data_IF_319186366898
#
_entry.id   IF_319186366898
#
_cell.length_a   1.000
_cell.length_b   1.000
_cell.length_c   1.000
_cell.angle_alpha   90.00
_cell.angle_beta   90.00
_cell.angle_gamma   90.00
#
_symmetry.space_group_name_H-M   'P 1'
#
loop_
_entity.id
_entity.type
_entity.pdbx_description
1 polymer ?
#
# COMPACT_ATOMS: atom_id res chain seq x y z
N UNK A 1 -31.10 28.12 -10.87
CA UNK A 1 -30.22 27.23 -10.43
C UNK A 1 -29.02 27.66 -11.68
N UNK A 2 -27.69 27.68 -11.44
CA UNK A 2 -27.20 27.61 -12.62
C UNK A 2 -26.03 26.01 -12.61
N UNK A 3 -26.18 25.20 -13.94
CA UNK A 3 -25.46 24.00 -13.93
C UNK A 3 -23.80 24.70 -14.10
N UNK A 4 -23.01 23.80 -13.64
CA UNK A 4 -21.45 24.14 -13.48
C UNK A 4 -21.17 22.75 -14.21
N UNK A 5 -20.03 22.96 -15.22
CA UNK A 5 -19.50 22.13 -15.98
C UNK A 5 -18.07 21.70 -15.35
N UNK A 6 -17.84 20.19 -15.25
CA UNK A 6 -16.47 19.86 -14.45
C UNK A 6 -16.06 18.51 -15.45
N UNK A 7 -14.62 18.81 -15.53
CA UNK A 7 -13.86 17.60 -16.63
C UNK A 7 -13.99 16.05 -15.23
N UNK A 8 -13.92 15.28 -15.94
CA UNK A 8 -13.70 13.87 -15.82
C UNK A 8 -13.20 12.90 -16.02
N UNK A 9 -11.87 12.09 -15.51
CA UNK A 9 -11.23 11.38 -16.46
C UNK A 9 -12.06 10.10 -16.79
N UNK A 10 -11.50 9.25 -17.88
CA UNK A 10 -12.07 7.81 -18.05
C UNK A 10 -13.07 7.03 -17.33
N UNK A 11 -11.81 6.94 -15.94
CA UNK A 11 -11.86 6.23 -14.86
C UNK A 11 -13.16 6.33 -13.70
N UNK A 12 -13.42 7.61 -14.24
CA UNK A 12 -14.55 7.92 -13.30
C UNK A 12 -15.62 7.85 -14.23
N UNK A 13 -15.78 8.38 -15.19
CA UNK A 13 -17.16 7.62 -16.18
C UNK A 13 -17.34 6.30 -16.21
N UNK A 14 -16.70 5.44 -16.13
CA UNK A 14 -16.86 3.68 -15.78
C UNK A 14 -17.40 3.62 -14.19
N UNK A 15 -17.26 4.19 -13.34
CA UNK A 15 -18.03 4.20 -11.95
C UNK A 15 -19.09 4.82 -11.92
N UNK A 16 -20.10 5.64 -13.45
CA UNK A 16 -20.86 6.27 -13.23
C UNK A 16 -22.27 5.48 -14.24
N UNK A 17 -21.28 5.53 -15.68
CA UNK A 17 -21.95 4.37 -16.32
C UNK A 17 -21.42 3.40 -17.64
N UNK A 18 -21.38 1.97 -17.49
CA UNK A 18 -20.86 1.25 -17.69
C UNK A 18 -20.57 1.13 -19.42
N UNK A 19 -21.98 2.10 -20.02
CA UNK A 19 -21.80 2.28 -21.53
C UNK A 19 -21.17 3.47 -22.35
N UNK A 20 -20.66 4.04 -21.01
CA UNK A 20 -19.92 5.36 -21.51
C UNK A 20 -18.33 5.13 -21.45
N UNK A 21 -18.06 4.14 -20.86
CA UNK A 21 -16.40 4.04 -20.59
C UNK A 21 -15.68 3.55 -22.23
N UNK A 22 -15.81 3.05 -22.79
CA UNK A 22 -15.47 2.84 -23.96
C UNK A 22 -15.47 3.53 -25.05
N UNK A 23 -15.96 4.55 -25.01
CA UNK A 23 -15.54 5.47 -25.69
C UNK A 23 -14.95 6.79 -26.03
N UNK A 24 -14.48 6.58 -24.33
CA UNK A 24 -13.53 8.12 -23.73
C UNK A 24 -12.32 7.75 -23.26
N UNK A 25 -12.01 6.27 -23.16
CA UNK A 25 -10.51 5.97 -22.79
C UNK A 25 -9.72 7.29 -23.66
N UNK A 26 -9.20 7.47 -22.30
CA UNK A 26 -7.90 8.75 -22.46
C UNK A 26 -8.25 10.22 -22.71
N UNK A 27 -9.67 10.14 -22.85
CA UNK A 27 -9.84 11.79 -22.69
C UNK A 27 -10.73 12.13 -21.83
N UNK A 28 -10.84 13.20 -21.01
CA UNK A 28 -11.48 13.78 -19.90
C UNK A 28 -12.87 14.65 -20.49
N UNK A 29 -14.07 13.80 -20.03
CA UNK A 29 -15.53 14.32 -20.55
C UNK A 29 -16.03 15.26 -19.42
N UNK A 30 -16.82 16.49 -20.04
CA UNK A 30 -17.24 17.42 -19.60
C UNK A 30 -18.89 16.68 -18.44
N UNK A 31 -19.10 16.78 -17.59
CA UNK A 31 -19.85 16.55 -16.54
C UNK A 31 -20.89 17.42 -16.08
N UNK A 32 -22.33 17.59 -16.58
CA UNK A 32 -22.93 18.84 -15.93
C UNK A 32 -23.74 18.23 -14.67
N UNK A 33 -23.81 19.02 -13.30
CA UNK A 33 -23.79 18.52 -11.96
C UNK A 33 -24.80 19.77 -11.69
N UNK A 34 -26.41 19.68 -11.01
CA UNK A 34 -26.77 20.37 -10.11
C UNK A 34 -26.20 20.29 -8.65
N UNK A 35 -25.64 21.48 -8.08
CA UNK A 35 -26.05 22.02 -6.65
C UNK A 35 -27.06 20.83 -5.72
N UNK A 36 -26.28 20.12 -4.67
CA UNK A 36 -26.76 19.91 -3.34
C UNK A 36 -27.85 20.73 -2.81
N UNK A 37 -28.92 20.15 -2.43
CA UNK A 37 -30.03 21.53 -1.75
C UNK A 37 -29.60 21.59 -0.71
N UNK A 38 -29.38 23.28 -0.72
CA UNK A 38 -28.86 24.01 0.49
C UNK A 38 -27.20 24.71 0.54
N UNK A 39 -26.88 23.91 -0.65
CA UNK A 39 -25.01 24.39 -1.04
C UNK A 39 -25.30 24.77 -2.58
N UNK A 40 -23.62 25.37 -2.61
CA UNK A 40 -23.47 25.87 -3.83
C UNK A 40 -22.52 24.36 -4.35
N UNK A 41 -22.21 23.32 -3.99
CA UNK A 41 -21.28 22.27 -4.11
C UNK A 41 -22.21 21.56 -5.17
N UNK A 42 -21.24 21.04 -6.21
CA UNK A 42 -21.67 19.70 -7.10
C UNK A 42 -21.14 18.34 -5.96
N UNK A 43 -22.33 17.54 -6.07
CA UNK A 43 -21.05 16.00 -5.00
C UNK A 43 -21.62 15.11 -6.14
N UNK A 44 -20.13 14.47 -6.68
CA UNK A 44 -20.21 12.66 -7.44
C UNK A 44 -19.96 11.45 -6.46
N UNK A 45 -20.92 10.89 -6.27
CA UNK A 45 -20.79 9.74 -5.76
C UNK A 45 -20.54 8.92 -6.43
N UNK A 46 -19.08 8.45 -6.54
CA UNK A 46 -18.35 7.28 -6.99
C UNK A 46 -18.68 6.17 -6.68
N UNK A 47 -19.04 4.42 -7.34
CA UNK A 47 -19.32 3.47 -6.82
C UNK A 47 -18.59 2.12 -7.15
N UNK A 48 -17.72 2.04 -6.41
CA UNK A 48 -16.78 0.93 -6.88
C UNK A 48 -17.71 -0.50 -6.45
N UNK A 49 -18.30 -1.35 -7.98
CA UNK A 49 -19.03 -2.27 -7.81
C UNK A 49 -17.85 -3.61 -8.39
N UNK A 50 -17.26 -3.57 -8.29
CA UNK A 50 -15.89 -4.53 -8.99
C UNK A 50 -15.99 -5.17 -7.95
N UNK A 51 -16.11 -6.34 -7.80
CA UNK A 51 -15.01 -7.63 -6.95
C UNK A 51 -13.97 -7.77 -7.43
N UNK A 52 -12.81 -7.55 -6.35
CA UNK A 52 -11.65 -7.42 -7.05
C UNK A 52 -11.56 -9.04 -6.37
N UNK A 53 -10.80 -10.22 -7.62
CA UNK A 53 -10.64 -11.37 -6.67
C UNK A 53 -10.06 -12.08 -5.42
N UNK A 54 -10.36 -12.82 -4.68
CA UNK A 54 -10.36 -12.01 -2.97
C UNK A 54 -9.24 -12.25 -2.73
N UNK A 55 -8.81 -11.16 -2.44
CA UNK A 55 -7.30 -10.17 -2.34
C UNK A 55 -7.46 -10.65 -0.57
N UNK A 56 -6.44 -11.72 -0.50
CA UNK A 56 -5.83 -12.14 0.69
C UNK A 56 -5.35 -12.94 1.09
N UNK A 57 -4.44 -13.14 2.13
CA UNK A 57 -3.14 -13.81 2.28
C UNK A 57 -2.46 -14.71 1.58
N UNK A 58 -3.31 -15.31 0.49
CA UNK A 58 -3.69 -17.05 0.18
C UNK A 58 -3.79 -16.30 -0.97
N UNK A 59 -3.63 -17.06 -2.49
CA UNK A 59 -4.19 -17.64 -3.35
C UNK A 59 -5.59 -17.86 -3.31
N UNK A 60 -6.40 -17.56 -4.33
CA UNK A 60 -7.76 -18.42 -3.93
C UNK A 60 -7.81 -19.73 -4.28
N UNK A 61 -7.38 -20.49 -5.13
CA UNK A 61 -6.86 -21.71 -5.98
C UNK A 61 -5.76 -22.61 -4.93
N UNK A 62 -6.00 -23.68 -4.34
CA UNK A 62 -5.06 -24.54 -3.65
C UNK A 62 -3.81 -25.02 -4.32
N UNK A 63 -2.46 -24.87 -4.45
CA UNK A 63 -1.89 -25.19 -5.06
C UNK A 63 -1.81 -27.00 -5.31
N UNK A 64 -1.95 -27.59 -6.12
CA UNK A 64 -1.74 -29.36 -6.43
C UNK A 64 -0.62 -29.28 -6.00
N UNK A 65 -0.94 -30.77 -5.24
CA UNK A 65 0.16 -31.57 -4.92
C UNK A 65 1.37 -31.70 -5.93
N UNK A 66 0.61 -32.38 -7.46
CA UNK A 66 1.54 -32.20 -8.89
C UNK A 66 2.54 -30.76 -8.87
N UNK A 67 1.86 -29.68 -8.98
CA UNK A 67 2.63 -28.24 -9.03
C UNK A 67 3.69 -27.93 -8.06
N UNK A 68 3.47 -28.37 -6.65
CA UNK A 68 4.24 -28.47 -5.79
C UNK A 68 5.36 -28.91 -5.84
N UNK A 69 4.88 -30.45 -6.30
CA UNK A 69 6.22 -31.13 -6.54
C UNK A 69 7.22 -30.99 -7.84
N UNK A 70 6.58 -30.40 -8.91
CA UNK A 70 7.08 -30.35 -10.38
C UNK A 70 7.89 -28.60 -10.09
N UNK A 71 7.13 -27.97 -9.19
CA UNK A 71 8.05 -26.27 -8.73
C UNK A 71 9.10 -26.79 -7.78
N UNK A 72 9.16 -27.63 -7.59
CA UNK A 72 10.47 -28.28 -6.09
C UNK A 72 10.22 -26.69 -5.10
N UNK A 73 9.35 -26.44 -4.89
CA UNK A 73 8.12 -25.66 -4.22
C UNK A 73 9.68 -25.54 -2.22
N UNK A 74 8.69 -26.84 -2.06
CA UNK A 74 9.42 -27.01 -0.51
C UNK A 74 10.90 -27.65 -0.30
N UNK A 75 11.48 -27.45 -1.48
CA UNK A 75 13.40 -27.45 -1.69
C UNK A 75 13.37 -26.07 -1.10
N UNK A 76 12.87 -25.50 -2.37
CA UNK A 76 13.22 -23.89 -2.07
C UNK A 76 13.20 -23.27 -0.91
N UNK A 77 12.33 -23.44 -0.99
CA UNK A 77 11.35 -22.94 0.68
C UNK A 77 12.41 -23.22 1.88
N UNK A 78 12.99 -24.24 1.73
CA UNK A 78 13.91 -24.56 2.69
C UNK A 78 15.29 -24.39 2.26
N UNK A 79 16.05 -24.26 1.18
CA UNK A 79 16.91 -23.36 0.92
C UNK A 79 16.65 -21.75 1.64
N UNK A 80 15.84 -20.96 1.13
CA UNK A 80 15.00 -19.42 1.09
C UNK A 80 15.37 -19.41 2.72
N UNK A 81 14.73 -20.80 3.56
CA UNK A 81 14.74 -20.28 5.19
C UNK A 81 15.79 -20.62 5.93
N UNK A 82 16.82 -21.19 5.05
CA UNK A 82 18.15 -21.76 5.80
C UNK A 82 19.13 -20.92 5.39
N UNK A 83 19.12 -20.34 4.23
CA UNK A 83 19.77 -18.96 3.65
C UNK A 83 19.68 -17.99 4.87
N UNK A 84 21.51 -17.18 5.01
CA UNK A 84 21.62 -16.31 5.65
C UNK A 84 20.47 -15.05 4.92
N UNK A 85 19.35 -14.44 5.85
CA UNK A 85 18.96 -13.19 5.20
C UNK A 85 19.95 -12.35 5.15
N UNK A 86 20.70 -11.69 4.63
CA UNK A 86 21.31 -10.71 4.48
C UNK A 86 20.90 -9.43 4.91
N UNK A 87 21.54 -8.37 5.93
CA UNK A 87 20.75 -6.87 6.39
C UNK A 87 19.76 -6.46 4.99
N UNK A 88 19.58 -6.83 3.94
CA UNK A 88 18.85 -6.32 2.86
C UNK A 88 17.41 -6.77 2.92
N UNK A 89 16.86 -6.07 3.45
CA UNK A 89 14.89 -6.58 3.48
C UNK A 89 14.43 -6.16 1.74
N UNK A 90 15.51 -6.55 0.85
CA UNK A 90 15.00 -6.16 -0.26
C UNK A 90 14.34 -7.30 -0.96
N UNK A 91 14.12 -8.30 -0.26
CA UNK A 91 13.36 -9.38 -1.06
C UNK A 91 11.92 -10.05 -0.87
N UNK A 92 10.96 -9.84 -1.23
CA UNK A 92 9.69 -10.16 -0.76
C UNK A 92 9.39 -11.41 -0.15
N UNK A 93 8.89 -11.58 0.78
CA UNK A 93 8.35 -12.44 1.91
C UNK A 93 6.99 -13.13 1.17
N UNK A 94 7.34 -14.14 0.04
CA UNK A 94 6.27 -14.66 0.00
C UNK A 94 5.81 -16.19 1.15
N UNK A 95 5.32 -15.70 1.88
CA UNK A 95 5.21 -16.94 2.94
C UNK A 95 3.32 -17.82 2.90
N UNK A 96 3.44 -18.59 2.14
CA UNK A 96 1.89 -19.07 2.17
C UNK A 96 1.01 -19.90 3.40
N UNK A 97 0.42 -19.31 4.37
CA UNK A 97 -0.04 -20.00 5.24
C UNK A 97 -0.98 -21.55 5.29
N UNK A 98 -1.02 -22.34 3.99
CA UNK A 98 -1.49 -23.71 3.32
C UNK A 98 -0.64 -24.62 3.56
N UNK A 99 -0.15 -24.69 4.96
CA UNK A 99 0.44 -26.09 4.54
C UNK A 99 -0.29 -27.13 5.13
N UNK A 100 -1.29 -28.27 4.38
CA UNK A 100 -2.29 -29.06 4.74
C UNK A 100 -0.99 -30.08 5.61
N UNK A 101 -0.80 -30.34 7.07
CA UNK A 101 -0.02 -30.71 7.93
C UNK A 101 1.26 -30.65 7.70
N UNK A 102 1.32 -29.48 7.47
CA UNK A 102 3.22 -29.06 7.68
C UNK A 102 3.98 -28.66 8.45
N UNK A 103 5.48 -28.84 8.36
CA UNK A 103 6.15 -28.70 9.71
C UNK A 103 5.89 -27.54 10.59
N UNK A 104 5.82 -27.22 11.84
CA UNK A 104 5.95 -26.57 12.58
C UNK A 104 7.40 -25.69 12.73
N UNK A 105 8.52 -26.47 12.58
CA UNK A 105 9.55 -26.81 12.68
C UNK A 105 10.20 -25.24 12.21
N UNK A 106 9.82 -25.48 10.36
CA UNK A 106 9.75 -24.59 9.48
C UNK A 106 9.47 -23.20 9.99
N UNK A 107 8.32 -23.17 10.31
CA UNK A 107 7.24 -22.22 10.19
C UNK A 107 7.83 -21.44 11.61
N UNK A 108 8.08 -21.99 12.36
CA UNK A 108 8.77 -21.45 13.72
C UNK A 108 10.23 -20.63 13.60
N UNK A 109 11.20 -21.33 12.64
CA UNK A 109 12.53 -20.71 12.20
C UNK A 109 12.34 -19.47 11.50
N UNK A 110 10.86 -19.75 10.26
CA UNK A 110 11.07 -18.84 9.32
C UNK A 110 10.56 -17.36 10.59
N UNK A 111 9.59 -17.57 11.44
CA UNK A 111 8.95 -16.36 12.68
C UNK A 111 10.01 -15.86 13.52
N UNK A 112 10.77 -16.74 13.55
CA UNK A 112 12.07 -16.24 14.75
C UNK A 112 12.96 -15.56 14.02
N UNK A 113 13.43 -15.96 12.85
CA UNK A 113 14.37 -15.09 11.70
C UNK A 113 13.79 -13.64 11.50
N UNK A 114 12.49 -13.55 10.97
CA UNK A 114 11.94 -12.58 10.76
C UNK A 114 11.77 -11.45 12.07
N UNK A 115 10.86 -11.98 12.69
CA UNK A 115 11.56 -11.17 14.35
C UNK A 115 12.43 -10.90 14.55
N UNK A 116 13.76 -10.98 14.17
CA UNK A 116 14.92 -10.63 14.56
C UNK A 116 15.28 -9.77 13.35
N UNK A 117 14.81 -9.60 12.34
CA UNK A 117 15.48 -8.59 11.67
C UNK A 117 14.66 -7.72 11.50
N UNK A 118 13.29 -7.67 11.53
CA UNK A 118 12.39 -6.52 12.29
C UNK A 118 12.61 -6.15 13.38
N UNK A 119 13.38 -6.61 14.47
CA UNK A 119 13.33 -5.95 15.84
C UNK A 119 14.12 -4.52 15.89
N UNK A 120 15.20 -4.17 15.23
CA UNK A 120 16.28 -3.25 15.05
C UNK A 120 14.97 -2.31 14.72
N UNK A 121 14.34 -2.20 13.49
CA UNK A 121 13.64 -1.19 12.70
C UNK A 121 12.92 -1.26 13.34
N UNK A 122 11.94 -1.86 14.03
CA UNK A 122 10.39 -1.47 14.99
C UNK A 122 11.06 -0.46 16.11
N UNK A 123 12.23 -1.17 16.81
CA UNK A 123 12.74 -0.60 17.98
C UNK A 123 13.33 1.47 17.44
N UNK A 124 13.13 1.26 15.98
CA UNK A 124 14.15 2.31 15.30
C UNK A 124 15.48 2.61 15.76
N UNK A 125 16.08 1.37 15.54
CA UNK A 125 17.38 1.17 16.00
C UNK A 125 18.08 0.49 14.91
N UNK A 126 18.05 1.61 13.84
CA UNK A 126 18.67 0.94 12.50
C UNK A 126 19.69 1.88 12.09
N UNK A 127 20.53 1.97 11.40
CA UNK A 127 21.65 3.18 10.94
C UNK A 127 21.45 4.55 10.74
N UNK A 128 19.98 4.09 9.82
CA UNK A 128 19.73 5.68 9.51
C UNK A 128 18.18 5.64 10.34
N UNK A 129 17.81 6.06 10.99
CA UNK A 129 16.44 6.07 11.87
C UNK A 129 15.41 6.75 11.04
N UNK A 130 14.14 6.28 11.61
CA UNK A 130 13.50 7.30 11.17
C UNK A 130 13.10 8.15 12.08
N UNK A 131 12.67 9.50 11.47
CA UNK A 131 12.33 10.98 12.15
C UNK A 131 11.01 11.72 11.88
N UNK A 132 10.41 12.59 12.81
CA UNK A 132 9.12 13.00 12.38
C UNK A 132 9.24 14.61 12.02
N UNK A 133 8.92 14.42 10.64
CA UNK A 133 9.02 15.66 10.51
C UNK A 133 7.55 16.81 10.76
N UNK A 134 7.95 17.60 11.79
CA UNK A 134 6.52 18.41 12.39
C UNK A 134 6.82 20.10 11.04
N UNK A 135 7.32 20.00 10.20
CA UNK A 135 6.99 21.11 8.87
C UNK A 135 5.80 20.58 8.12
N UNK A 136 5.98 19.29 7.22
CA UNK A 136 5.16 18.56 6.52
C UNK A 136 4.06 17.71 7.31
N UNK A 137 4.55 16.99 8.35
CA UNK A 137 3.48 15.97 9.39
C UNK A 137 3.87 14.75 8.98
N UNK A 138 5.12 14.09 9.29
CA UNK A 138 5.28 12.89 8.27
C UNK A 138 6.61 12.11 8.66
N UNK A 139 6.70 10.81 8.49
CA UNK A 139 8.06 9.99 8.44
C UNK A 139 9.26 10.41 7.94
N UNK A 140 10.59 10.40 8.24
CA UNK A 140 11.25 10.39 7.26
C UNK A 140 12.22 9.28 7.19
N UNK A 141 12.99 9.11 6.69
CA UNK A 141 14.45 8.59 6.67
C UNK A 141 15.76 9.42 7.11
N UNK A 142 16.56 8.79 7.75
CA UNK A 142 17.16 10.59 8.35
C UNK A 142 18.58 10.21 7.57
N UNK A 143 18.91 9.40 6.74
CA UNK A 143 19.73 8.88 5.81
C UNK A 143 19.99 10.23 4.83
N UNK A 144 19.25 11.09 3.98
CA UNK A 144 19.52 12.72 3.26
C UNK A 144 19.92 13.35 3.89
N UNK A 145 19.73 13.50 5.35
CA UNK A 145 19.93 14.61 6.39
C UNK A 145 21.72 14.31 6.88
N UNK A 146 21.57 12.99 7.19
CA UNK A 146 23.11 12.87 7.14
C UNK A 146 23.85 12.16 6.66
N UNK A 147 23.93 12.26 5.18
CA UNK A 147 24.82 11.94 3.52
C UNK A 147 25.17 13.26 3.72
N UNK A 148 24.04 14.35 3.66
CA UNK A 148 23.78 15.85 2.89
C UNK A 148 23.34 15.11 1.27
N UNK A 149 22.71 14.01 1.14
CA UNK A 149 22.01 13.87 -0.43
C UNK A 149 20.71 14.14 -0.55
N UNK A 150 19.91 14.69 -1.10
CA UNK A 150 18.84 14.82 -1.28
C UNK A 150 18.16 13.48 -1.93
N UNK A 151 19.17 12.44 -2.64
CA UNK A 151 18.63 11.90 -3.33
C UNK A 151 18.76 9.83 -2.28
N UNK A 152 19.68 10.04 -1.30
CA UNK A 152 19.39 9.13 -0.10
C UNK A 152 18.06 8.69 -0.37
N UNK A 153 18.45 6.94 0.41
CA UNK A 153 17.18 6.30 0.30
C UNK A 153 15.92 7.01 -0.58
N UNK A 154 16.15 6.62 -2.12
CA UNK A 154 15.28 7.12 -2.93
C UNK A 154 15.09 8.46 -3.29
N UNK A 155 15.45 9.42 -2.26
CA UNK A 155 14.92 11.11 -1.72
C UNK A 155 13.45 10.23 -0.88
N UNK A 156 13.65 9.61 -0.01
CA UNK A 156 12.51 9.14 1.23
C UNK A 156 12.64 10.30 1.90
N UNK A 157 13.76 11.16 2.23
CA UNK A 157 13.92 12.42 3.01
C UNK A 157 13.14 13.54 2.70
N UNK A 158 13.18 13.41 1.09
CA UNK A 158 12.37 14.88 0.87
C UNK A 158 11.18 13.55 0.32
N UNK A 159 10.16 13.27 0.72
CA UNK A 159 8.46 12.10 0.92
C UNK A 159 8.57 11.61 -0.15
N UNK A 160 9.63 11.24 -1.42
CA UNK A 160 9.48 10.22 -2.20
C UNK A 160 9.32 8.63 -1.60
N UNK A 161 8.51 8.33 -2.63
CA UNK A 161 8.15 6.58 -2.40
C UNK A 161 8.13 6.10 -1.08
N UNK A 162 7.49 7.09 -0.51
CA UNK A 162 6.77 6.86 1.44
C UNK A 162 5.86 5.25 1.15
N UNK A 163 4.85 5.13 0.26
CA UNK A 163 4.05 4.54 0.09
C UNK A 163 4.82 2.96 -0.50
N UNK A 164 5.82 2.99 -1.15
CA UNK A 164 6.80 2.08 -1.85
C UNK A 164 7.40 1.57 -0.91
N UNK A 165 8.32 1.95 -0.09
CA UNK A 165 9.08 2.01 1.31
C UNK A 165 8.45 0.99 2.24
N UNK A 166 7.30 1.77 2.87
CA UNK A 166 7.16 1.48 4.39
C UNK A 166 6.09 0.34 3.81
N UNK A 167 5.45 0.28 3.06
CA UNK A 167 4.32 -1.06 2.73
C UNK A 167 5.34 -2.12 2.77
N UNK A 168 6.33 -2.34 2.53
CA UNK A 168 6.65 -3.46 2.60
C UNK A 168 7.00 -4.20 3.99
N UNK A 169 7.14 -2.91 5.27
CA UNK A 169 7.40 -3.46 6.82
C UNK A 169 6.12 -3.80 6.90
N UNK A 170 4.54 -2.63 6.44
CA UNK A 170 3.46 -2.97 6.70
C UNK A 170 3.22 -4.27 6.40
N UNK A 171 3.12 -4.89 4.72
CA UNK A 171 2.60 -5.97 4.68
C UNK A 171 3.37 -7.09 5.84
N UNK A 172 4.75 -6.87 5.63
CA UNK A 172 5.84 -7.91 6.40
C UNK A 172 4.98 -8.41 8.06
N UNK A 173 4.41 -7.34 8.38
CA UNK A 173 4.25 -7.33 9.75
C UNK A 173 2.78 -8.07 9.66
N UNK A 174 1.79 -7.68 8.97
CA UNK A 174 0.70 -8.09 8.89
C UNK A 174 0.61 -9.78 8.32
N UNK A 175 1.69 -10.23 7.86
CA UNK A 175 1.79 -11.82 7.71
C UNK A 175 2.65 -12.02 8.77
N UNK A 176 2.93 -11.21 9.74
CA UNK A 176 3.72 -11.92 10.73
C UNK A 176 2.51 -12.18 12.09
N UNK A 177 1.79 -10.97 11.73
CA UNK A 177 0.73 -11.11 13.01
C UNK A 177 -0.48 -11.95 12.96
N UNK A 178 -0.46 -12.78 11.17
CA UNK A 178 -1.31 -13.88 10.92
C UNK A 178 -0.79 -14.95 11.35
N UNK A 179 0.81 -14.99 11.18
CA UNK A 179 0.61 -16.22 11.27
C UNK A 179 1.77 -16.87 12.63
N UNK A 180 2.18 -15.79 13.59
CA UNK A 180 2.77 -15.78 14.93
C UNK A 180 1.41 -15.57 15.94
N UNK A 181 1.07 -16.44 16.71
CA UNK A 181 0.54 -16.62 17.92
C UNK A 181 1.07 -16.10 18.91
N UNK A 182 2.33 -15.53 19.17
CA UNK A 182 3.00 -14.64 20.35
C UNK A 182 3.35 -13.51 19.83
N UNK A 183 2.70 -12.90 18.81
CA UNK A 183 3.07 -11.79 17.59
C UNK A 183 3.19 -10.41 18.88
N UNK A 184 4.23 -9.91 18.66
CA UNK A 184 4.36 -8.64 19.38
C UNK A 184 3.92 -7.39 18.92
N UNK A 185 3.43 -7.32 20.38
CA UNK A 185 1.88 -6.23 19.80
C UNK A 185 2.93 -4.45 19.71
N UNK A 186 4.22 -4.40 20.22
CA UNK A 186 4.75 -3.01 19.78
C UNK A 186 5.09 -2.52 18.35
N UNK A 187 5.03 -3.89 17.57
CA UNK A 187 5.10 -3.93 16.27
C UNK A 187 3.69 -2.89 15.59
N UNK A 188 3.00 -2.83 16.72
CA UNK A 188 1.75 -2.23 15.47
C UNK A 188 1.43 -0.74 15.76
N UNK A 189 2.53 0.29 16.48
CA UNK A 189 2.63 1.56 17.04
C UNK A 189 3.76 2.10 15.76
N UNK A 190 4.35 1.14 15.67
CA UNK A 190 5.19 2.26 14.63
C UNK A 190 4.63 1.88 13.15
N UNK A 191 4.21 0.62 12.59
CA UNK A 191 3.83 0.22 11.43
C UNK A 191 2.27 1.33 11.10
N UNK A 192 1.29 1.13 12.73
CA UNK A 192 -0.05 2.13 12.31
C UNK A 192 0.85 3.48 11.89
N UNK A 193 1.74 4.15 12.20
CA UNK A 193 2.44 5.73 12.21
C UNK A 193 2.80 5.37 10.65
N UNK A 194 3.51 4.68 10.34
CA UNK A 194 3.83 4.52 8.76
C UNK A 194 2.78 4.16 7.94
N UNK A 195 1.27 3.37 7.82
CA UNK A 195 0.39 3.86 7.47
C UNK A 195 -0.77 5.17 7.39
N UNK A 196 -0.35 5.65 8.74
CA UNK A 196 -1.14 7.08 8.66
C UNK A 196 -0.30 8.31 7.93
N UNK A 197 1.44 7.47 8.01
CA UNK A 197 2.24 8.94 7.11
C UNK A 197 1.94 8.77 5.48
N UNK A 198 1.37 7.52 4.84
CA UNK A 198 1.14 7.57 2.82
C UNK A 198 -0.56 7.13 3.13
N UNK A 199 -1.12 7.16 3.73
CA UNK A 199 -2.62 6.56 4.07
C UNK A 199 -3.61 7.01 4.76
N UNK A 200 -3.61 7.92 5.76
CA UNK A 200 -4.27 8.56 6.27
C UNK A 200 -5.54 9.25 6.03
N UNK A 201 -6.92 8.43 6.52
CA UNK A 201 -7.78 9.17 5.94
C UNK A 201 -8.51 10.25 6.82
N UNK A 202 -8.08 10.76 7.86
CA UNK A 202 -8.65 11.51 8.49
C UNK A 202 -8.08 12.70 8.42
N UNK A 203 -8.57 13.85 8.04
CA UNK A 203 -8.46 15.49 8.65
C UNK A 203 -8.42 16.22 9.57
N UNK A 204 -8.85 15.22 10.83
CA UNK A 204 -8.76 15.14 12.51
C UNK A 204 -8.00 14.41 12.82
N UNK A 205 -6.76 13.93 12.28
CA UNK A 205 -4.95 13.55 12.75
C UNK A 205 -4.32 14.72 12.91
N UNK A 206 -4.01 15.63 13.74
CA UNK A 206 -3.31 16.23 13.74
C UNK A 206 -1.41 16.26 13.84
N UNK A 207 -1.32 14.69 13.31
CA UNK A 207 0.26 14.32 12.87
C UNK A 207 0.37 13.93 11.33
N UNK A 208 -0.91 13.81 10.58
CA UNK A 208 -0.66 13.17 9.81
C UNK A 208 -1.74 13.62 8.56
N UNK A 209 -0.90 14.27 7.42
CA UNK A 209 -2.08 14.97 6.49
C UNK A 209 -2.57 13.58 5.22
N UNK A 210 -3.83 13.82 5.20
CA UNK A 210 -5.00 13.32 4.91
C UNK A 210 -4.60 12.76 3.55
N UNK A 211 -4.33 11.45 2.99
CA UNK A 211 -3.78 10.64 1.73
C UNK A 211 -3.08 11.17 1.43
N UNK A 212 -1.31 11.12 1.75
CA UNK A 212 -0.47 11.81 1.65
C UNK A 212 0.11 11.31 0.09
N UNK A 213 0.05 10.24 -0.21
CA UNK A 213 0.43 9.29 -1.59
C UNK A 213 -0.96 9.40 -2.60
N UNK A 214 -1.78 9.14 -2.13
CA UNK A 214 -3.34 9.13 -2.74
C UNK A 214 -3.83 10.38 -3.63
N UNK A 215 -3.82 10.19 -4.97
CA UNK A 215 -5.03 11.32 -5.45
C UNK A 215 -6.26 10.80 -5.83
N UNK A 216 -6.79 11.17 -4.98
CA UNK A 216 -8.25 11.02 -5.16
C UNK A 216 -9.05 11.11 -6.27
N UNK A 217 -8.61 12.15 -6.84
CA UNK A 217 -9.35 12.60 -8.79
C UNK A 217 -8.15 11.94 -9.72
N UNK A 218 -7.37 11.58 -9.49
CA UNK A 218 -6.21 10.44 -10.80
C UNK A 218 -6.52 8.82 -10.29
N UNK A 219 -6.91 8.68 -8.84
CA UNK A 219 -7.58 7.59 -8.61
C UNK A 219 -6.04 6.75 -8.66
N UNK A 220 -4.96 7.13 -8.40
CA UNK A 220 -3.59 6.31 -7.72
C UNK A 220 -3.26 7.23 -7.01
N UNK A 221 -1.60 6.89 -6.83
CA UNK A 221 -0.66 6.91 -5.62
C UNK A 221 0.17 8.33 -6.70
N UNK A 222 1.00 9.39 -5.97
CA UNK A 222 1.78 9.85 -6.73
C UNK A 222 3.96 9.33 -5.44
N UNK A 223 4.68 8.93 -6.55
CA UNK A 223 5.76 9.11 -5.98
C UNK A 223 6.45 10.02 -5.28
N UNK A 224 6.55 10.87 -6.33
CA UNK A 224 7.12 12.66 -6.11
C UNK A 224 6.51 13.02 -4.79
N UNK A 225 7.81 13.51 -3.94
CA UNK A 225 7.55 14.44 -2.53
C UNK A 225 7.43 15.64 -2.82
N UNK A 226 8.21 16.20 -2.19
CA UNK A 226 8.28 17.90 -2.24
C UNK A 226 8.79 18.51 -2.99
N UNK A 227 9.59 18.30 -3.58
CA UNK A 227 10.35 18.89 -4.83
C UNK A 227 9.57 18.91 -6.00
N UNK A 228 10.11 19.96 -7.04
CA UNK A 228 9.76 20.15 -7.89
C UNK A 228 10.35 19.79 -9.37
N UNK A 229 9.10 19.19 -10.28
CA UNK A 229 9.59 18.58 -11.10
C UNK A 229 8.98 19.41 -12.54
N UNK A 230 9.30 19.29 -13.61
CA UNK A 230 8.82 20.64 -14.84
C UNK A 230 7.82 19.79 -15.28
N UNK A 231 7.16 18.46 -15.39
CA UNK A 231 6.30 17.80 -15.97
C UNK A 231 5.25 17.56 -14.89
N UNK A 232 5.33 18.19 -13.73
CA UNK A 232 4.53 17.64 -12.58
C UNK A 232 4.73 16.37 -11.77
N UNK A 233 4.49 15.96 -10.84
CA UNK A 233 4.78 14.79 -9.69
C UNK A 233 4.55 13.22 -11.09
N UNK A 234 5.77 12.56 -10.73
CA UNK A 234 5.44 10.79 -11.12
C UNK A 234 5.21 10.20 -10.29
N UNK A 235 4.82 8.91 -11.10
CA UNK A 235 4.58 7.60 -10.48
C UNK A 235 4.99 6.86 -11.05
N UNK A 236 6.21 5.87 -10.55
CA UNK A 236 6.98 4.98 -11.63
C UNK A 236 6.34 3.72 -11.43
N UNK A 237 6.39 3.16 -9.92
CA UNK A 237 6.27 1.84 -9.64
C UNK A 237 4.86 1.27 -9.46
N UNK A 238 3.76 1.14 -10.71
CA UNK A 238 2.12 0.94 -10.40
C UNK A 238 1.94 -0.41 -9.85
N UNK A 239 2.87 -0.96 -9.59
CA UNK A 239 2.99 -2.39 -8.79
C UNK A 239 2.82 -1.97 -7.29
N UNK A 240 3.90 -1.35 -6.85
CA UNK A 240 4.21 -0.80 -5.91
C UNK A 240 3.05 -0.21 -4.86
N UNK A 241 2.97 0.72 -5.62
CA UNK A 241 1.44 1.44 -5.57
C UNK A 241 0.61 0.46 -4.88
N UNK A 242 0.18 -0.43 -5.80
CA UNK A 242 -0.99 -1.44 -5.47
C UNK A 242 -0.15 -2.23 -4.05
N UNK A 243 0.76 -2.89 -4.44
CA UNK A 243 1.51 -3.53 -3.05
C UNK A 243 1.21 -2.50 -1.64
N UNK A 244 1.14 -1.38 -1.71
CA UNK A 244 0.71 -0.32 -0.40
C UNK A 244 -0.52 -0.54 -0.13
N UNK A 245 -1.67 -0.36 -0.93
CA UNK A 245 -2.88 -0.47 -0.84
C UNK A 245 -2.95 -2.11 -0.32
N UNK A 246 -2.22 -3.13 -1.07
CA UNK A 246 -2.69 -4.41 -0.52
C UNK A 246 -2.44 -4.61 1.27
N UNK A 247 -0.95 -4.24 1.36
CA UNK A 247 -0.71 -3.92 2.85
C UNK A 247 -1.69 -3.26 3.68
N UNK A 248 -1.95 -2.21 3.40
CA UNK A 248 -3.04 -1.57 3.85
C UNK A 248 -4.10 -2.21 4.53
N UNK A 249 -4.83 -3.49 3.64
CA UNK A 249 -6.16 -4.09 3.09
C UNK A 249 -5.40 -5.42 4.24
N UNK A 250 -4.39 -5.63 4.20
CA UNK A 250 -3.73 -7.09 5.27
C UNK A 250 -3.46 -7.28 6.08
N UNK A 251 -2.93 -6.07 6.45
CA UNK A 251 -2.92 -5.25 7.92
C UNK A 251 -4.95 -4.70 8.39
N UNK A 252 -5.06 -4.34 7.87
CA UNK A 252 -6.64 -4.02 8.47
C UNK A 252 -7.10 -5.14 8.64
N UNK A 253 -6.95 -6.33 7.65
CA UNK A 253 -7.46 -7.94 8.09
C UNK A 253 -6.70 -8.37 9.65
N UNK A 254 -5.88 -8.61 9.68
CA UNK A 254 -4.75 -9.32 10.52
C UNK A 254 -4.98 -8.47 11.89
N UNK A 255 -5.15 -7.36 12.44
CA UNK A 255 -5.45 -6.39 13.35
C UNK A 255 -6.98 -6.22 13.56
N UNK A 256 -7.72 -6.64 12.64
CA UNK A 256 -9.13 -6.57 12.93
C UNK A 256 -9.75 -5.02 13.45
N UNK A 257 -9.52 -4.55 12.08
CA UNK A 257 -9.75 -2.52 11.92
C UNK A 257 -10.53 -3.17 10.66
N UNK A 258 -11.71 -3.23 10.80
CA UNK A 258 -12.63 -3.43 9.79
C UNK A 258 -12.47 -1.95 8.61
N UNK A 259 -12.61 -0.86 9.60
CA UNK A 259 -12.58 0.58 8.67
C UNK A 259 -11.50 0.52 7.54
N UNK A 260 -9.85 0.03 8.12
CA UNK A 260 -9.09 0.26 7.54
C UNK A 260 -8.88 -1.30 6.16
N UNK A 261 -9.42 -2.14 6.84
CA UNK A 261 -9.74 -2.93 5.52
C UNK A 261 -10.90 -2.69 4.88
N UNK A 262 -11.50 -1.95 5.02
CA UNK A 262 -12.50 -1.18 3.75
C UNK A 262 -11.78 -0.68 3.20
N UNK A 263 -11.00 0.64 3.58
CA UNK A 263 -10.50 1.38 3.13
C UNK A 263 -9.48 1.22 2.01
N UNK A 264 -8.46 0.06 2.38
CA UNK A 264 -7.56 -0.70 1.57
C UNK A 264 -8.14 -1.77 0.60
N UNK A 265 -9.37 -2.09 0.41
CA UNK A 265 -10.38 -3.10 -0.98
C UNK A 265 -10.87 -1.63 -1.43
N UNK A 266 -11.33 -0.54 -1.12
CA UNK A 266 -11.71 0.35 -1.74
C UNK A 266 -10.50 1.05 -2.63
N UNK A 267 -9.63 1.63 -2.01
CA UNK A 267 -8.19 2.44 -2.89
C UNK A 267 -8.07 1.21 -3.77
N UNK A 268 -7.56 0.03 -3.67
CA UNK A 268 -7.33 -1.12 -4.45
C UNK A 268 -8.06 -1.21 -5.67
N UNK A 269 -9.63 -1.12 -5.22
CA UNK A 269 -10.78 -1.14 -6.31
C UNK A 269 -10.27 0.29 -7.47
N UNK A 270 -10.21 1.66 -6.74
CA UNK A 270 -10.09 2.66 -7.47
C UNK A 270 -8.67 2.98 -8.30
N UNK A 271 -7.50 1.78 -7.27
CA UNK A 271 -6.26 2.15 -8.03
C UNK A 271 -5.84 1.23 -9.75
N UNK A 272 -6.75 0.24 -9.00
CA UNK A 272 -6.59 -0.94 -10.05
C UNK A 272 -6.79 -0.27 -11.19
N UNK A 273 -8.69 0.03 -11.23
CA UNK A 273 -9.34 1.10 -12.59
C UNK A 273 -8.69 1.99 -12.71
N UNK A 274 -7.94 2.82 -12.17
CA UNK A 274 -6.81 4.33 -12.55
C UNK A 274 -6.01 3.58 -13.56
N UNK A 275 -5.05 2.34 -12.94
CA UNK A 275 -3.78 2.09 -13.66
C UNK A 275 -4.06 0.95 -14.58
N UNK A 276 -5.14 0.46 -15.21
CA UNK A 276 -5.61 -0.05 -16.30
C UNK A 276 -5.98 0.66 -17.13
N UNK A 277 -6.27 2.13 -17.21
CA UNK A 277 -6.60 3.49 -17.95
C UNK A 277 -5.27 3.97 -17.86
N UNK A 278 -4.41 3.93 -17.22
CA UNK A 278 -3.29 5.01 -17.46
C UNK A 278 -1.60 4.51 -17.86
N UNK A 279 -1.53 3.58 -17.42
CA UNK A 279 -0.64 2.72 -17.58
C UNK A 279 -0.66 1.51 -18.61
#
# INVERSE_FOLDING_TARGET
>A
MGCRRYYMHGHWIASFFITTSEGVRNQMVGQIGTPVKDSSSVVWNMRETGVLPKVGFTPDCNISSRDVASTKLLSQLKEDIEAEYESTLHRGLYFNGNTPKGDKTLLKKCLTKLKMLLKPFIANNITFRLAYDTVYGGILSTEGIASHDPNADFGNTLYNDHHFHYSYYVFTVAVLKLLDPEYPLEFDDIIWSLLRDYANPSHEDPFFPPFRALSWYNGHSYAHGVTLLEEGKDQESSSEDLNSLYALRLWGVASKRENIEKLGYLLLQINVRAITHTF
#
